data_IF_745759448903
#
_entry.id   IF_745759448903
#
_cell.length_a   1.000
_cell.length_b   1.000
_cell.length_c   1.000
_cell.angle_alpha   90.00
_cell.angle_beta   90.00
_cell.angle_gamma   90.00
#
_symmetry.space_group_name_H-M   'P 1'
#
loop_
_entity.id
_entity.type
_entity.pdbx_description
1 polymer ?
#
# COMPACT_ATOMS: atom_id res chain seq x y z
N UNK A 1 41.10 -42.14 2.47
CA UNK A 1 42.10 -41.78 1.81
C UNK A 1 41.74 -40.60 1.06
N UNK A 2 42.26 -39.24 1.44
CA UNK A 2 43.35 -39.08 1.15
C UNK A 2 43.36 -37.37 1.78
N UNK A 3 44.54 -37.02 2.50
CA UNK A 3 46.04 -36.86 2.48
C UNK A 3 45.85 -34.98 2.65
N UNK A 4 46.36 -34.58 3.77
CA UNK A 4 47.91 -34.58 3.58
C UNK A 4 47.95 -33.26 2.94
N UNK A 5 49.13 -32.06 2.96
CA UNK A 5 49.83 -31.02 3.95
C UNK A 5 50.19 -30.03 3.66
N UNK A 6 50.67 -28.88 4.48
CA UNK A 6 51.92 -28.15 4.72
C UNK A 6 52.47 -27.49 3.65
N UNK A 7 52.86 -26.48 4.12
CA UNK A 7 54.21 -25.30 4.13
C UNK A 7 54.01 -24.52 2.52
N UNK A 8 54.66 -22.90 2.77
CA UNK A 8 55.60 -22.31 3.56
C UNK A 8 55.78 -21.00 2.97
N UNK A 9 55.57 -19.80 3.38
CA UNK A 9 57.35 -19.64 3.64
C UNK A 9 57.77 -18.48 4.45
N UNK A 10 57.49 -17.63 5.73
CA UNK A 10 59.10 -17.51 6.32
C UNK A 10 59.85 -16.15 5.98
N UNK A 11 59.48 -15.30 6.68
CA UNK A 11 60.67 -13.59 6.99
C UNK A 11 60.22 -13.62 8.08
N UNK A 12 61.36 -14.65 9.07
CA UNK A 12 62.60 -14.48 9.77
C UNK A 12 62.73 -13.26 10.24
N UNK A 13 63.08 -13.43 11.91
CA UNK A 13 63.71 -12.30 12.67
C UNK A 13 63.81 -11.20 12.79
N UNK A 14 63.27 -10.50 13.53
CA UNK A 14 64.37 -9.55 14.24
C UNK A 14 63.92 -9.61 16.01
N UNK A 15 65.05 -10.03 16.49
CA UNK A 15 65.02 -10.48 17.95
C UNK A 15 66.42 -9.40 18.60
N UNK A 16 66.43 -8.26 19.48
CA UNK A 16 66.78 -7.73 19.93
C UNK A 16 66.13 -6.19 20.48
N UNK A 17 65.61 -6.24 21.57
CA UNK A 17 66.84 -7.02 22.84
C UNK A 17 66.54 -6.15 24.70
N UNK A 18 66.35 -5.91 25.29
CA UNK A 18 66.56 -5.16 26.67
C UNK A 18 64.92 -5.92 27.33
N UNK A 19 65.03 -6.93 27.98
CA UNK A 19 63.87 -7.01 29.62
C UNK A 19 64.53 -5.69 30.25
N UNK A 20 63.40 -4.80 30.40
CA UNK A 20 63.72 -4.28 32.25
C UNK A 20 62.13 -4.55 32.90
N UNK A 21 62.51 -4.66 33.71
CA UNK A 21 61.59 -5.46 34.60
C UNK A 21 60.87 -3.96 35.47
N UNK A 22 59.79 -3.72 35.67
CA UNK A 22 58.80 -3.13 36.73
C UNK A 22 57.95 -4.25 36.87
N UNK A 23 58.18 -4.49 38.14
CA UNK A 23 57.07 -4.84 39.45
C UNK A 23 55.27 -4.94 39.30
N UNK A 24 55.66 -6.70 39.62
CA UNK A 24 54.10 -7.20 40.10
C UNK A 24 53.45 -5.73 41.01
N UNK A 25 52.00 -5.70 40.67
CA UNK A 25 51.42 -5.47 41.62
C UNK A 25 50.08 -6.20 41.36
N UNK A 26 49.80 -7.13 41.66
CA UNK A 26 48.27 -7.84 41.89
C UNK A 26 47.16 -6.85 42.08
N UNK A 27 46.77 -6.35 41.90
CA UNK A 27 45.50 -5.97 41.77
C UNK A 27 44.38 -6.90 41.54
N UNK A 28 43.39 -7.28 42.49
CA UNK A 28 42.57 -8.32 42.48
C UNK A 28 41.27 -8.11 41.25
N UNK A 29 41.20 -8.87 40.81
CA UNK A 29 40.36 -8.82 39.71
C UNK A 29 38.62 -9.39 40.61
N UNK A 30 38.11 -8.07 40.48
CA UNK A 30 36.41 -7.76 40.83
C UNK A 30 36.52 -8.45 39.23
N UNK A 31 35.19 -9.62 39.95
CA UNK A 31 34.80 -10.20 38.64
C UNK A 31 33.16 -9.06 38.15
N UNK A 32 32.84 -8.21 38.88
CA UNK A 32 31.55 -7.26 38.57
C UNK A 32 31.32 -6.52 37.94
N UNK A 33 33.12 -5.68 37.73
CA UNK A 33 32.93 -4.71 36.98
C UNK A 33 33.47 -5.18 34.89
N UNK A 34 33.48 -6.14 34.79
CA UNK A 34 33.43 -6.91 33.73
C UNK A 34 32.67 -7.32 33.25
N UNK A 35 31.13 -7.28 34.08
CA UNK A 35 29.86 -8.06 34.21
C UNK A 35 29.05 -6.71 33.64
N UNK A 36 29.02 -5.76 34.34
CA UNK A 36 28.33 -4.32 33.76
C UNK A 36 28.76 -3.68 32.30
N UNK A 37 29.79 -4.20 31.56
CA UNK A 37 30.57 -3.82 30.23
C UNK A 37 30.04 -4.45 29.33
N UNK A 38 29.76 -6.30 29.69
CA UNK A 38 28.91 -6.97 28.65
C UNK A 38 27.17 -6.62 29.26
N UNK A 39 27.29 -6.14 30.04
CA UNK A 39 25.57 -5.82 29.85
C UNK A 39 25.32 -4.63 29.34
N UNK A 40 25.76 -3.84 29.30
CA UNK A 40 25.35 -2.76 28.51
C UNK A 40 25.45 -2.89 27.29
N UNK A 41 26.23 -3.80 26.40
CA UNK A 41 26.11 -3.99 25.11
C UNK A 41 25.36 -5.06 24.73
N UNK A 42 24.83 -6.00 25.59
CA UNK A 42 23.63 -7.00 25.10
C UNK A 42 22.64 -6.11 25.02
N UNK A 43 22.44 -5.17 26.31
CA UNK A 43 21.19 -4.10 26.24
C UNK A 43 21.19 -3.29 25.18
N UNK A 44 22.03 -2.25 24.50
CA UNK A 44 21.82 -1.60 23.47
C UNK A 44 21.97 -2.88 22.10
N UNK A 45 22.11 -3.91 21.77
CA UNK A 45 22.23 -4.53 20.97
C UNK A 45 20.64 -5.32 20.48
N UNK A 46 19.99 -5.19 22.17
CA UNK A 46 18.95 -5.98 21.86
C UNK A 46 17.64 -4.52 21.99
N UNK A 47 18.29 -3.08 22.44
CA UNK A 47 16.75 -2.13 21.83
C UNK A 47 17.39 -1.70 20.78
N UNK A 48 18.45 -2.19 19.78
CA UNK A 48 18.76 -2.31 18.38
C UNK A 48 17.66 -3.10 17.90
N UNK A 49 17.79 -4.09 18.04
CA UNK A 49 16.99 -5.03 17.51
C UNK A 49 15.22 -5.01 17.91
N UNK A 50 14.60 -4.52 18.91
CA UNK A 50 13.48 -3.88 19.24
C UNK A 50 13.10 -2.66 18.43
N UNK A 51 14.06 -2.18 18.33
CA UNK A 51 13.82 -0.54 16.99
C UNK A 51 13.91 -1.11 15.49
N UNK A 52 14.54 -2.56 15.01
CA UNK A 52 14.43 -2.65 13.84
C UNK A 52 12.85 -3.37 13.56
N UNK A 53 12.45 -4.40 14.40
CA UNK A 53 11.28 -5.14 14.62
C UNK A 53 10.17 -4.31 14.84
N UNK A 54 9.73 -2.99 15.49
CA UNK A 54 8.91 -1.95 15.12
C UNK A 54 9.10 -1.28 14.09
N UNK A 55 10.15 -1.22 13.31
CA UNK A 55 10.43 -0.25 12.10
C UNK A 55 9.77 -1.29 11.09
N UNK A 56 9.76 -2.58 11.12
CA UNK A 56 9.14 -3.39 9.82
C UNK A 56 7.93 -3.96 10.26
N UNK A 57 7.32 -3.68 11.41
CA UNK A 57 5.79 -3.74 12.06
C UNK A 57 4.75 -2.69 11.52
N UNK A 58 5.93 -1.48 11.64
CA UNK A 58 5.32 -0.17 10.85
C UNK A 58 5.09 0.21 9.14
N UNK A 59 6.27 -0.54 8.25
CA UNK A 59 6.63 -0.77 7.24
C UNK A 59 5.33 -2.19 6.57
N UNK A 60 5.13 -2.95 7.58
CA UNK A 60 4.39 -4.01 7.31
C UNK A 60 2.73 -3.53 7.54
N UNK A 61 2.41 -2.41 8.18
CA UNK A 61 1.05 -1.97 8.50
C UNK A 61 0.90 -1.13 7.25
N UNK A 62 1.92 -0.09 6.75
CA UNK A 62 1.85 0.54 5.75
C UNK A 62 1.56 -0.19 4.44
N UNK A 63 2.25 -1.36 4.06
CA UNK A 63 1.93 -1.68 2.60
C UNK A 63 0.34 -2.81 2.93
N UNK A 64 -0.22 -3.13 4.13
CA UNK A 64 -1.89 -3.34 4.28
C UNK A 64 -2.66 -1.95 3.81
N UNK A 65 -2.07 -0.84 4.24
CA UNK A 65 -2.84 0.06 4.19
C UNK A 65 -3.09 0.86 2.71
N UNK A 66 -1.81 0.31 2.30
CA UNK A 66 -1.42 1.06 0.48
C UNK A 66 -2.16 0.09 -0.32
N UNK A 67 -2.61 -1.36 0.35
CA UNK A 67 -3.38 -2.37 -0.64
C UNK A 67 -5.28 -2.36 -0.30
N UNK A 68 -4.91 -1.35 0.86
CA UNK A 68 -6.31 -1.72 1.12
C UNK A 68 -6.96 -0.50 0.21
N UNK A 69 -6.34 0.25 0.55
CA UNK A 69 -6.19 1.93 -0.50
C UNK A 69 -6.67 1.80 -2.22
N UNK A 70 -5.47 0.80 -2.34
CA UNK A 70 -5.82 0.06 -3.88
C UNK A 70 -7.19 -0.48 -4.04
N UNK A 71 -7.55 -1.22 -3.47
CA UNK A 71 -8.39 -2.07 -3.60
C UNK A 71 -9.85 -0.72 -3.06
N UNK A 72 -9.91 0.06 -2.21
CA UNK A 72 -11.19 0.91 -2.29
C UNK A 72 -10.94 2.33 -3.77
N UNK A 73 -9.79 2.51 -4.20
CA UNK A 73 -9.93 2.69 -5.57
C UNK A 73 -10.03 2.07 -6.84
N UNK A 74 -9.90 1.23 -6.90
CA UNK A 74 -10.39 -0.35 -7.73
C UNK A 74 -12.06 -0.10 -7.48
N UNK A 75 -12.29 -0.06 -6.57
CA UNK A 75 -14.11 -0.28 -6.03
C UNK A 75 -15.04 0.64 -6.67
N UNK A 76 -13.94 2.29 -5.84
CA UNK A 76 -14.49 3.13 -6.30
C UNK A 76 -14.33 4.20 -7.74
N UNK A 77 -13.77 3.21 -8.90
CA UNK A 77 -12.95 3.19 -10.11
C UNK A 77 -15.02 2.24 -11.13
N UNK A 78 -15.36 1.46 -10.40
CA UNK A 78 -16.98 1.16 -10.68
C UNK A 78 -17.75 1.98 -11.02
N UNK A 79 -17.92 2.88 -10.07
CA UNK A 79 -19.57 3.85 -9.73
C UNK A 79 -19.82 4.69 -10.82
N UNK A 80 -17.90 5.22 -11.40
CA UNK A 80 -18.35 6.53 -11.74
C UNK A 80 -18.44 6.98 -13.09
N UNK A 81 -18.28 6.01 -14.55
CA UNK A 81 -18.13 6.57 -15.56
C UNK A 81 -19.94 6.08 -16.36
N UNK A 82 -20.75 5.69 -16.03
CA UNK A 82 -22.17 6.13 -16.30
C UNK A 82 -22.98 5.06 -15.31
N UNK A 83 -24.35 5.45 -15.05
CA UNK A 83 -24.83 5.16 -13.78
C UNK A 83 -25.06 3.69 -14.25
N UNK A 84 -24.43 2.21 -13.39
CA UNK A 84 -24.05 1.46 -13.67
C UNK A 84 -25.57 0.21 -13.49
N UNK A 85 -26.32 1.15 -13.61
CA UNK A 85 -28.01 0.21 -13.39
C UNK A 85 -28.61 1.64 -14.13
N UNK A 86 -28.35 1.56 -15.80
CA UNK A 86 -29.42 1.74 -16.72
C UNK A 86 -29.93 0.59 -17.00
N UNK A 87 -31.09 -0.10 -16.59
CA UNK A 87 -31.30 -1.67 -16.37
C UNK A 87 -32.67 -1.45 -17.35
N UNK A 88 -33.49 -0.21 -17.55
CA UNK A 88 -34.15 -0.22 -18.62
C UNK A 88 -34.09 0.86 -19.23
N UNK A 89 -34.44 0.64 -21.16
CA UNK A 89 -34.60 1.94 -22.03
C UNK A 89 -35.97 2.60 -22.00
N UNK A 90 -35.87 3.45 -22.31
CA UNK A 90 -38.03 3.51 -22.85
C UNK A 90 -37.50 4.42 -24.46
N UNK A 91 -38.19 3.98 -24.84
CA UNK A 91 -38.03 4.28 -26.15
C UNK A 91 -39.55 5.00 -26.77
N UNK A 92 -39.95 6.22 -27.23
CA UNK A 92 -41.11 7.03 -27.08
C UNK A 92 -41.18 7.55 -28.83
N UNK A 93 -42.22 6.62 -29.58
CA UNK A 93 -42.53 6.91 -30.41
C UNK A 93 -43.96 7.54 -30.56
N UNK A 94 -44.59 8.63 -31.67
CA UNK A 94 -45.47 9.70 -31.67
C UNK A 94 -46.40 9.61 -32.75
N UNK A 95 -47.56 8.64 -32.58
CA UNK A 95 -48.25 8.62 -34.18
C UNK A 95 -49.52 9.42 -34.13
N UNK A 96 -49.45 10.56 -33.68
CA UNK A 96 -50.81 11.22 -33.62
C UNK A 96 -50.83 12.65 -34.19
N UNK A 97 -51.89 12.79 -34.80
CA UNK A 97 -52.29 14.16 -35.94
C UNK A 97 -52.24 15.22 -35.30
N UNK A 98 -52.91 16.56 -36.23
CA UNK A 98 -52.45 17.67 -35.53
C UNK A 98 -52.87 18.28 -34.25
N UNK A 99 -53.70 17.80 -33.62
CA UNK A 99 -54.37 18.12 -32.61
C UNK A 99 -53.71 17.59 -31.11
N UNK A 100 -52.00 17.12 -31.15
CA UNK A 100 -51.09 16.95 -29.98
C UNK A 100 -49.86 17.74 -29.81
N UNK A 101 -49.81 18.81 -28.76
CA UNK A 101 -48.49 18.97 -28.92
C UNK A 101 -47.99 19.04 -27.51
N UNK A 102 -46.42 18.61 -27.67
CA UNK A 102 -45.92 17.41 -26.96
C UNK A 102 -44.77 18.46 -26.19
N UNK A 103 -45.05 18.78 -24.83
CA UNK A 103 -43.99 19.63 -24.50
C UNK A 103 -42.90 18.84 -23.61
N UNK A 104 -43.88 18.07 -22.46
CA UNK A 104 -42.74 17.39 -22.32
C UNK A 104 -43.12 16.30 -21.31
N UNK A 105 -42.08 14.69 -21.10
CA UNK A 105 -42.49 13.66 -20.37
C UNK A 105 -42.14 13.47 -19.65
N UNK A 106 -43.14 13.22 -18.65
CA UNK A 106 -43.10 12.36 -17.04
C UNK A 106 -43.19 11.16 -16.71
N UNK A 107 -41.98 10.49 -16.35
CA UNK A 107 -41.71 9.10 -15.96
C UNK A 107 -41.89 8.50 -14.85
N UNK A 108 -43.25 7.99 -14.17
CA UNK A 108 -43.14 7.31 -12.47
C UNK A 108 -43.25 6.37 -12.87
N UNK A 109 -42.37 5.42 -12.02
CA UNK A 109 -42.59 3.97 -11.66
C UNK A 109 -42.85 3.83 -9.65
N UNK A 110 -43.62 3.00 -9.81
CA UNK A 110 -44.32 2.86 -8.45
C UNK A 110 -44.73 4.44 -7.53
N UNK A 111 -45.56 5.08 -8.41
CA UNK A 111 -45.88 6.37 -8.02
C UNK A 111 -44.59 7.52 -7.70
N UNK A 112 -42.99 6.99 -7.66
CA UNK A 112 -42.51 8.02 -8.15
C UNK A 112 -41.95 8.61 -8.94
N UNK A 113 -41.86 9.83 -9.26
CA UNK A 113 -40.56 10.67 -10.30
C UNK A 113 -39.89 10.04 -10.71
N UNK A 114 -39.18 9.34 -12.13
CA UNK A 114 -37.73 9.13 -12.24
C UNK A 114 -37.24 9.62 -12.84
N UNK A 115 -37.99 10.16 -13.69
CA UNK A 115 -37.24 11.01 -15.38
C UNK A 115 -38.49 12.31 -15.48
N UNK A 116 -38.19 13.03 -15.99
CA UNK A 116 -38.88 14.30 -16.73
C UNK A 116 -37.71 15.13 -17.94
N UNK A 117 -38.57 15.10 -18.90
CA UNK A 117 -37.87 15.53 -19.87
C UNK A 117 -38.99 16.27 -20.99
N UNK A 118 -38.02 17.44 -21.00
CA UNK A 118 -39.15 18.95 -21.91
C UNK A 118 -38.54 18.70 -23.07
N UNK A 119 -39.04 18.54 -24.16
CA UNK A 119 -38.92 18.84 -25.64
C UNK A 119 -38.92 19.87 -26.56
N UNK A 120 -38.02 19.97 -27.31
CA UNK A 120 -37.56 20.97 -27.92
C UNK A 120 -38.54 20.86 -29.38
N UNK A 121 -39.08 21.85 -30.22
CA UNK A 121 -39.56 21.81 -31.04
C UNK A 121 -38.86 21.10 -31.93
N UNK A 122 -38.08 20.93 -32.28
CA UNK A 122 -37.25 19.94 -33.10
C UNK A 122 -37.01 18.71 -33.06
N UNK A 123 -37.02 18.14 -31.85
CA UNK A 123 -37.15 16.19 -31.51
C UNK A 123 -38.98 16.41 -31.59
N UNK A 124 -39.76 17.02 -30.91
CA UNK A 124 -41.16 17.28 -31.34
C UNK A 124 -41.29 16.50 -33.27
N UNK A 125 -41.14 17.25 -33.68
CA UNK A 125 -41.26 17.13 -34.96
C UNK A 125 -40.57 16.17 -35.46
N UNK A 126 -39.40 15.84 -35.24
CA UNK A 126 -38.57 14.77 -35.85
C UNK A 126 -39.48 13.14 -35.13
N UNK A 127 -40.46 13.26 -33.69
CA UNK A 127 -41.42 12.07 -33.14
C UNK A 127 -42.57 12.26 -34.54
N UNK A 128 -43.09 13.34 -34.82
CA UNK A 128 -44.08 13.32 -35.83
C UNK A 128 -44.05 12.97 -37.45
N UNK A 129 -42.48 12.71 -37.55
CA UNK A 129 -41.96 11.87 -38.47
C UNK A 129 -41.59 10.73 -38.25
N UNK A 130 -41.96 10.01 -37.07
CA UNK A 130 -41.63 8.41 -37.04
C UNK A 130 -40.38 8.59 -36.31
N UNK A 131 -39.57 9.74 -35.86
CA UNK A 131 -38.54 9.44 -34.51
C UNK A 131 -38.17 8.27 -33.75
N UNK A 132 -37.50 8.15 -32.92
CA UNK A 132 -37.88 7.40 -31.64
C UNK A 132 -36.80 7.76 -30.63
#
# INVERSE_FOLDING_TARGET
MTRTRFIGVASLFWLCGAALVVAQDAAPLDPDAAMADAQSVEVDEALARQEFKSLDEDVQSLKKEVLDLNRDLFLLEEELLFPANSQVAFFISMDVGEYFDLDSVNLKIDGKEVSNYLYTQREVDALLRGGV
#
